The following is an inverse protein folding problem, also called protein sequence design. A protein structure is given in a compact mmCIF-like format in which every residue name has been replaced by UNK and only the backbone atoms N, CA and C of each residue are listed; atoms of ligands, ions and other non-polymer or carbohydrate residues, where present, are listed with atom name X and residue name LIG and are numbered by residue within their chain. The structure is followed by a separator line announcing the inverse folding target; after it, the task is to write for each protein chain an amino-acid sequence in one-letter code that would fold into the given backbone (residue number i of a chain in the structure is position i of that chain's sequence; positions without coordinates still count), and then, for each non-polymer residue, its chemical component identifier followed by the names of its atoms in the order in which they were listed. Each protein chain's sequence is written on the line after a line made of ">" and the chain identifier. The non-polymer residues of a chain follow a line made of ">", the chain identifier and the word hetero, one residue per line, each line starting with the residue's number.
data_IF_687978835579
#
_entry.id   IF_687978835579
#
_cell.length_a   1.000
_cell.length_b   1.000
_cell.length_c   1.000
_cell.angle_alpha   90.00
_cell.angle_beta   90.00
_cell.angle_gamma   90.00
#
_symmetry.space_group_name_H-M   'P 1'
#
loop_
_entity.id
_entity.type
_entity.pdbx_description
1 polymer ?
#
# COMPACT_ATOMS: atom_id res chain seq x y z
N UNK A 1 7.33 21.56 -8.27
CA UNK A 1 6.48 21.76 -8.79
C UNK A 1 5.37 21.81 -7.21
N UNK A 2 4.84 22.93 -6.50
CA UNK A 2 3.85 23.11 -5.75
C UNK A 2 2.00 23.14 -6.00
N UNK A 3 1.80 21.85 -6.09
CA UNK A 3 0.16 21.73 -6.75
C UNK A 3 -0.08 20.45 -5.95
N UNK A 4 -0.95 20.28 -4.88
CA UNK A 4 -2.32 21.29 -4.07
C UNK A 4 -3.53 20.14 -4.18
N UNK A 5 -3.93 19.96 -2.87
CA UNK A 5 -4.77 19.03 -2.87
C UNK A 5 -5.12 17.27 -3.02
N UNK A 6 -6.16 16.83 -3.28
CA UNK A 6 -6.35 15.26 -3.64
C UNK A 6 -6.72 15.73 -5.62
N UNK A 7 -5.70 15.40 -6.10
CA UNK A 7 -5.29 15.29 -7.88
C UNK A 7 -6.38 14.82 -8.55
N UNK A 8 -6.64 13.60 -7.96
CA UNK A 8 -7.72 12.54 -8.62
C UNK A 8 -8.86 12.69 -8.35
N UNK A 9 -9.45 13.07 -9.32
CA UNK A 9 -11.24 13.16 -9.35
C UNK A 9 -12.08 11.76 -9.19
N UNK A 10 -12.90 11.98 -8.38
CA UNK A 10 -13.83 11.18 -8.20
C UNK A 10 -14.12 10.52 -9.53
N UNK A 11 -14.82 9.27 -10.19
CA UNK A 11 -15.45 8.95 -11.11
C UNK A 11 -16.99 9.10 -11.10
N UNK A 12 -17.67 8.65 -12.20
CA UNK A 12 -19.54 8.81 -11.93
C UNK A 12 -19.90 7.30 -10.85
N UNK A 13 -18.88 6.62 -10.09
CA UNK A 13 -19.00 5.36 -9.18
C UNK A 13 -18.17 6.37 -7.71
N UNK A 14 -17.81 7.32 -8.12
CA UNK A 14 -17.10 8.09 -6.51
C UNK A 14 -15.81 7.35 -6.04
N UNK A 15 -14.81 6.52 -7.48
CA UNK A 15 -13.67 6.09 -7.19
C UNK A 15 -12.51 7.25 -7.98
N UNK A 16 -11.78 7.53 -6.90
CA UNK A 16 -11.02 8.61 -7.21
C UNK A 16 -9.88 7.80 -8.63
N UNK A 17 -9.85 8.72 -9.34
CA UNK A 17 -8.73 8.67 -10.87
C UNK A 17 -8.15 9.81 -11.13
N UNK A 18 -7.13 9.22 -12.01
CA UNK A 18 -6.21 10.49 -12.47
C UNK A 18 -6.16 10.08 -14.41
N UNK A 19 -6.14 11.09 -15.28
CA UNK A 19 -6.25 10.33 -16.23
C UNK A 19 -6.54 9.07 -16.81
N UNK A 20 -7.93 8.33 -16.09
CA UNK A 20 -7.90 7.41 -16.50
C UNK A 20 -8.00 5.94 -15.41
N UNK A 21 -6.71 6.49 -14.90
CA UNK A 21 -5.98 5.38 -13.75
C UNK A 21 -6.47 4.97 -12.60
N UNK A 22 -6.94 3.77 -11.94
CA UNK A 22 -7.09 4.40 -10.42
C UNK A 22 -6.12 4.67 -9.60
N UNK A 23 -6.59 5.60 -8.47
CA UNK A 23 -6.15 6.43 -7.51
C UNK A 23 -5.84 5.32 -6.11
N UNK A 24 -4.77 5.49 -5.69
CA UNK A 24 -4.72 4.66 -4.08
C UNK A 24 -4.23 5.97 -2.99
N UNK A 25 -4.69 5.99 -2.18
CA UNK A 25 -3.81 6.35 -0.82
C UNK A 25 -3.02 5.95 -0.28
N UNK A 26 -1.49 6.83 0.13
CA UNK A 26 -0.50 6.09 1.22
C UNK A 26 -0.66 6.39 2.37
N UNK A 27 -0.35 4.88 3.27
CA UNK A 27 0.17 6.39 4.87
C UNK A 27 1.69 5.29 4.85
N UNK A 28 2.33 5.51 5.78
CA UNK A 28 3.24 4.90 6.50
C UNK A 28 3.38 3.91 7.80
N UNK A 29 3.98 2.91 7.96
CA UNK A 29 3.70 2.28 9.38
C UNK A 29 4.85 1.66 10.02
N UNK A 30 5.10 1.63 11.08
CA UNK A 30 6.16 0.94 11.67
C UNK A 30 5.39 -0.08 13.04
N UNK A 31 5.51 -1.32 12.89
CA UNK A 31 4.92 -1.88 13.51
C UNK A 31 5.94 -2.88 14.91
N UNK A 32 6.95 -3.48 13.79
CA UNK A 32 8.48 -4.08 14.14
C UNK A 32 7.72 -5.61 13.89
N UNK A 33 6.47 -5.96 13.62
CA UNK A 33 5.58 -7.53 13.65
C UNK A 33 6.37 -8.03 12.13
N UNK A 34 5.74 -9.62 12.14
CA UNK A 34 6.25 -10.59 10.88
C UNK A 34 5.89 -10.16 9.78
N UNK A 35 4.73 -9.69 10.13
CA UNK A 35 3.25 -9.37 9.24
C UNK A 35 2.47 -10.47 8.44
N UNK A 36 1.34 -10.25 8.29
CA UNK A 36 0.46 -11.42 7.39
C UNK A 36 0.63 -12.20 6.31
N UNK A 37 1.91 -11.83 6.25
CA UNK A 37 2.51 -13.03 4.44
C UNK A 37 3.27 -14.15 5.23
N UNK A 38 3.49 -13.64 6.60
CA UNK A 38 4.43 -14.52 7.40
C UNK A 38 5.77 -14.46 6.73
N UNK A 39 6.23 -13.35 6.25
CA UNK A 39 7.51 -13.33 6.57
C UNK A 39 8.72 -12.86 7.17
N UNK A 40 8.97 -13.75 8.10
CA UNK A 40 9.75 -14.12 9.21
C UNK A 40 10.17 -16.11 9.30
N UNK A 41 10.78 -16.44 10.13
CA UNK A 41 10.87 -17.36 10.95
C UNK A 41 9.51 -17.90 11.22
N UNK A 42 8.97 -18.95 11.05
CA UNK A 42 7.96 -20.22 11.31
C UNK A 42 8.03 -19.92 12.95
N UNK A 43 6.78 -20.04 13.54
CA UNK A 43 6.44 -19.32 14.74
C UNK A 43 6.60 -18.53 15.72
N UNK A 44 7.17 -17.26 15.36
CA UNK A 44 7.31 -15.96 15.90
C UNK A 44 7.18 -15.56 15.21
N UNK A 45 6.79 -13.85 15.71
CA UNK A 45 6.37 -12.20 14.95
C UNK A 45 7.87 -11.64 15.06
N UNK A 46 9.20 -12.13 14.36
CA UNK A 46 10.52 -11.44 14.50
C UNK A 46 10.35 -11.57 12.72
N UNK A 47 10.29 -10.45 11.85
CA UNK A 47 10.66 -10.01 10.75
C UNK A 47 11.83 -10.57 9.90
N UNK A 48 11.73 -11.00 8.58
CA UNK A 48 12.96 -11.14 8.06
C UNK A 48 13.79 -9.60 7.82
N UNK A 49 14.95 -9.64 8.04
CA UNK A 49 15.60 -8.35 8.43
C UNK A 49 14.80 -7.70 6.39
N UNK A 50 14.94 -8.15 5.75
CA UNK A 50 14.46 -7.58 4.39
C UNK A 50 13.28 -7.33 4.34
N UNK A 51 12.01 -7.73 5.26
CA UNK A 51 11.25 -7.42 5.53
C UNK A 51 10.56 -5.92 5.64
N UNK A 52 11.80 -5.38 6.86
CA UNK A 52 11.78 -4.29 7.36
C UNK A 52 12.72 -3.12 6.86
N UNK A 53 13.21 -3.56 5.80
CA UNK A 53 14.28 -2.84 4.65
C UNK A 53 13.94 -2.13 3.37
N UNK A 54 13.33 -3.18 2.89
CA UNK A 54 12.88 -3.28 1.16
C UNK A 54 11.45 -2.36 1.30
N UNK A 55 11.35 -2.10 -0.27
CA UNK A 55 10.45 -1.16 -0.27
C UNK A 55 8.62 -2.75 -0.20
N UNK A 56 8.38 -2.39 1.02
CA UNK A 56 6.99 -3.34 0.91
C UNK A 56 5.81 -2.74 1.41
N UNK A 57 4.44 -3.42 1.72
CA UNK A 57 3.56 -2.63 2.49
C UNK A 57 2.78 -3.83 2.88
N UNK A 58 1.21 -3.00 3.66
CA UNK A 58 0.48 -3.50 4.08
C UNK A 58 -0.67 -3.09 3.36
N UNK A 59 -1.86 -4.20 2.84
CA UNK A 59 -2.72 -3.28 1.70
C UNK A 59 -3.95 -3.56 2.55
N UNK A 60 -4.84 -3.16 2.16
CA UNK A 60 -6.37 -2.96 2.97
C UNK A 60 -7.02 -4.03 2.82
N UNK A 61 -7.15 -4.40 3.88
CA UNK A 61 -7.59 -5.91 3.92
C UNK A 61 -8.71 -6.61 2.59
N UNK A 62 -9.38 -6.06 2.53
CA UNK A 62 -10.31 -5.59 0.94
C UNK A 62 -9.28 -6.01 -0.06
N UNK A 63 -8.08 -5.22 -0.66
CA UNK A 63 -7.40 -5.97 -1.50
C UNK A 63 -6.65 -7.26 -1.28
N UNK A 64 -6.04 -7.23 -0.09
CA UNK A 64 -4.94 -8.18 0.49
C UNK A 64 -5.43 -9.31 0.37
N UNK A 65 -6.61 -9.74 1.02
CA UNK A 65 -7.29 -11.19 0.23
C UNK A 65 -8.49 -10.92 -0.94
N UNK A 66 -8.42 -10.31 -1.64
CA UNK A 66 -9.02 -9.96 -2.96
C UNK A 66 -10.70 -10.09 -2.58
N UNK A 67 -11.15 -9.20 -1.86
CA UNK A 67 -12.64 -9.21 -1.68
C UNK A 67 -12.86 -9.95 -0.52
N UNK A 68 -11.89 -11.13 0.31
CA UNK A 68 -12.52 -11.75 1.47
C UNK A 68 -11.75 -10.90 2.87
N UNK A 69 -11.58 -11.81 4.51
CA UNK A 69 -11.55 -11.38 5.24
C UNK A 69 -10.51 -12.05 6.02
N UNK A 70 -9.43 -12.81 5.33
CA UNK A 70 -8.28 -13.06 5.78
C UNK A 70 -7.32 -11.77 6.39
N UNK A 71 -6.85 -11.93 7.56
CA UNK A 71 -5.67 -11.58 7.75
C UNK A 71 -4.57 -12.19 8.40
N UNK A 72 -4.40 -13.13 7.38
CA UNK A 72 -3.27 -14.35 7.37
C UNK A 72 -3.59 -15.11 6.03
N UNK A 73 -2.10 -15.20 5.40
CA UNK A 73 -2.33 -15.30 3.96
C UNK A 73 -3.02 -15.18 3.14
N UNK A 74 -3.11 -13.69 2.93
CA UNK A 74 -4.12 -13.48 2.31
C UNK A 74 -3.93 -13.73 0.64
N UNK A 75 -4.95 -13.55 -0.24
CA UNK A 75 -5.26 -13.90 -1.97
C UNK A 75 -4.17 -13.05 -2.80
N UNK A 76 -3.30 -11.80 -2.09
CA UNK A 76 -2.51 -11.33 -2.74
C UNK A 76 -1.21 -10.78 -2.16
N UNK A 77 -0.95 -11.66 -0.89
CA UNK A 77 0.58 -11.68 -0.59
C UNK A 77 1.21 -12.27 -1.86
N UNK A 78 2.51 -11.10 -1.74
CA UNK A 78 3.14 -11.80 -2.46
C UNK A 78 3.35 -10.90 -4.13
N UNK A 79 1.99 -10.21 -4.41
CA UNK A 79 2.39 -9.12 -5.18
C UNK A 79 2.24 -8.01 -5.19
N UNK A 80 3.64 -8.07 -6.83
CA UNK A 80 3.69 -5.84 -6.49
C UNK A 80 2.68 -5.46 -7.02
N UNK A 81 2.67 -3.98 -6.61
CA UNK A 81 1.99 -2.79 -6.97
C UNK A 81 3.37 -1.61 -7.46
N UNK A 82 2.99 -1.18 -8.39
CA UNK A 82 4.10 0.03 -9.05
C UNK A 82 3.13 1.20 -8.55
N UNK A 83 3.39 2.18 -7.47
CA UNK A 83 2.89 3.24 -6.93
C UNK A 83 3.95 4.62 -7.90
N UNK A 84 2.72 5.26 -8.23
CA UNK A 84 3.29 6.63 -9.14
C UNK A 84 2.80 7.51 -8.62
N UNK A 85 3.35 8.72 -8.07
CA UNK A 85 2.87 9.92 -7.44
C UNK A 85 2.06 10.58 -8.47
N UNK A 86 1.43 10.99 -7.82
CA UNK A 86 0.45 12.15 -8.71
C UNK A 86 0.90 13.88 -8.80
N UNK A 87 1.34 13.83 -7.40
CA UNK A 87 1.77 15.52 -7.22
C UNK A 87 0.39 15.68 -5.65
N UNK A 88 -0.08 15.08 -5.49
CA UNK A 88 -1.05 15.24 -4.64
C UNK A 88 -1.33 14.77 -3.11
N UNK A 89 -2.24 15.18 -2.36
CA UNK A 89 -2.29 14.18 -1.23
C UNK A 89 -3.24 14.92 -0.84
N UNK A 90 -3.94 14.34 0.54
CA UNK A 90 -5.08 14.92 1.28
C UNK A 90 -4.67 15.87 2.20
N UNK A 91 -5.70 17.23 2.19
CA UNK A 91 -4.94 18.04 2.90
C UNK A 91 -4.65 17.76 4.64
N UNK A 92 -3.75 18.44 4.55
CA UNK A 92 -3.57 18.64 6.17
C UNK A 92 -2.86 17.10 7.03
N UNK A 93 -2.91 16.14 5.90
CA UNK A 93 -2.66 14.43 6.24
C UNK A 93 -1.71 13.92 5.33
N UNK A 94 -0.56 14.76 4.94
CA UNK A 94 0.14 14.71 3.75
C UNK A 94 1.18 15.75 3.60
N UNK A 95 1.69 15.46 2.27
CA UNK A 95 2.69 16.50 1.40
C UNK A 95 2.98 16.05 0.22
N UNK A 96 3.16 17.22 -0.79
CA UNK A 96 3.05 16.61 -2.47
C UNK A 96 4.83 16.42 -1.89
N UNK A 97 5.42 14.94 -2.99
CA UNK A 97 6.40 14.36 -3.32
C UNK A 97 7.05 15.39 -3.63
N UNK A 98 9.10 15.16 -3.81
CA UNK A 98 10.21 15.96 -4.35
C UNK A 98 9.80 15.68 -5.95
N UNK A 99 9.57 14.51 -6.46
CA UNK A 99 9.31 14.36 -7.79
C UNK A 99 8.26 12.77 -7.78
N UNK A 100 8.06 12.77 -9.08
CA UNK A 100 7.04 11.68 -9.87
C UNK A 100 7.82 10.09 -10.00
N UNK A 101 8.64 10.06 -9.26
CA UNK A 101 9.24 8.83 -9.82
C UNK A 101 8.26 7.94 -9.59
N UNK A 102 7.99 6.80 -10.08
CA UNK A 102 7.40 5.31 -9.92
C UNK A 102 8.58 4.50 -8.60
N UNK A 103 7.70 3.92 -7.76
CA UNK A 103 8.43 3.00 -6.98
C UNK A 103 7.49 1.76 -7.00
N UNK A 104 7.84 0.53 -6.54
CA UNK A 104 7.69 -1.28 -6.87
C UNK A 104 7.24 -1.08 -5.20
N UNK A 105 6.28 -1.88 -4.38
CA UNK A 105 5.92 -2.37 -3.47
C UNK A 105 5.76 -3.98 -3.24
N UNK A 106 6.02 -4.59 -2.46
CA UNK A 106 5.61 -5.70 -2.45
C UNK A 106 4.96 -6.30 -1.18
N UNK A 107 3.72 -6.48 -1.65
CA UNK A 107 2.86 -7.15 -0.37
C UNK A 107 2.88 -8.26 0.64
N UNK A 108 3.23 -7.46 2.13
CA UNK A 108 3.80 -7.90 2.86
C UNK A 108 3.05 -8.52 4.16
N UNK A 109 2.03 -7.54 4.39
CA UNK A 109 1.31 -7.60 5.21
C UNK A 109 -0.16 -7.31 5.19
N UNK A 110 -1.20 -7.03 6.41
CA UNK A 110 -2.55 -7.04 5.45
C UNK A 110 -2.87 -5.29 6.55
N UNK A 111 -3.27 -4.44 5.90
CA UNK A 111 -4.01 -3.23 7.03
C UNK A 111 -5.69 -3.48 7.18
N UNK A 112 -5.65 -4.24 8.27
CA UNK A 112 -6.92 -4.56 9.08
C UNK A 112 -8.03 -2.94 8.82
N UNK A 113 -9.39 -3.54 8.46
CA UNK A 113 -10.50 -2.64 8.87
C UNK A 113 -10.48 -2.08 10.26
N UNK A 114 -10.40 -3.14 11.04
CA UNK A 114 -10.58 -2.69 12.72
C UNK A 114 -9.25 -1.35 12.66
N UNK A 115 -9.71 -0.66 13.33
CA UNK A 115 -8.89 0.59 13.87
C UNK A 115 -7.91 1.43 12.86
N UNK A 116 -8.88 0.96 11.44
CA UNK A 116 -7.55 1.70 10.48
C UNK A 116 -9.04 2.39 9.26
N UNK A 117 -10.27 2.19 10.18
CA UNK A 117 -11.65 2.63 9.52
C UNK A 117 -11.26 3.62 8.52
N UNK A 118 -10.34 5.05 8.68
CA UNK A 118 -10.14 6.05 7.61
C UNK A 118 -9.69 5.72 6.47
N UNK A 119 -8.18 4.84 6.40
CA UNK A 119 -7.75 4.40 5.71
C UNK A 119 -7.99 3.02 4.90
N UNK A 120 -7.96 2.01 5.61
CA UNK A 120 -8.10 1.03 4.89
C UNK A 120 -10.07 0.33 4.94
N UNK A 121 -10.57 1.47 5.76
CA UNK A 121 -11.97 0.85 5.53
C UNK A 121 -13.08 0.54 4.52
N UNK A 122 -12.28 0.20 3.08
CA UNK A 122 -13.04 -0.28 2.20
C UNK A 122 -13.81 -1.43 2.36
N UNK A 123 -14.83 -1.60 2.14
CA UNK A 123 -15.59 -2.41 2.17
C UNK A 123 -15.75 -3.48 1.32
N UNK A 124 -15.36 -3.85 -0.06
CA UNK A 124 -15.10 -4.35 -1.32
C UNK A 124 -13.61 -3.90 -1.88
N UNK A 125 -13.34 -5.35 -2.74
CA UNK A 125 -12.05 -4.87 -3.38
C UNK A 125 -12.11 -3.57 -4.15
N UNK A 126 -10.61 -3.57 -5.12
CA UNK A 126 -10.64 -2.42 -6.71
C UNK A 126 -11.33 -3.06 -7.34
N UNK A 127 -12.40 -2.30 -8.07
CA UNK A 127 -13.66 -2.51 -9.18
C UNK A 127 -14.96 -2.93 -8.72
N UNK A 128 -15.28 -2.62 -6.98
CA UNK A 128 -16.57 -2.89 -6.49
C UNK A 128 -17.01 -1.10 -6.25
N UNK A 129 -16.01 -0.38 -6.78
CA UNK A 129 -16.91 0.98 -6.11
C UNK A 129 -16.96 1.11 -4.68
N UNK A 130 -16.46 0.72 -3.79
CA UNK A 130 -16.16 0.64 -2.55
C UNK A 130 -14.81 1.35 -2.43
N UNK A 131 -14.91 2.40 -1.24
CA UNK A 131 -13.51 3.22 -1.20
C UNK A 131 -13.95 3.77 0.24
N UNK A 132 -12.29 4.24 0.86
CA UNK A 132 -12.28 4.43 1.72
C UNK A 132 -12.78 6.09 2.22
N UNK A 133 -12.45 6.34 3.60
CA UNK A 133 -13.58 8.06 3.70
C UNK A 133 -12.81 9.23 2.82
N UNK A 134 -11.69 8.98 2.00
CA UNK A 134 -10.93 9.85 1.21
C UNK A 134 -11.50 9.90 -0.53
N UNK A 135 -11.65 8.40 -0.58
CA UNK A 135 -12.60 8.35 -2.24
C UNK A 135 -11.61 7.79 -2.72
N UNK A 136 -10.81 6.67 -2.10
CA UNK A 136 -9.92 5.78 -2.88
C UNK A 136 -10.19 4.51 -2.50
N UNK A 137 -9.89 3.69 -3.84
CA UNK A 137 -10.54 2.05 -3.86
C UNK A 137 -9.78 0.89 -3.10
N UNK A 138 -8.25 1.49 -2.60
CA UNK A 138 -7.48 0.80 -2.12
C UNK A 138 -6.78 1.70 -1.48
N UNK A 139 -5.87 1.22 -0.14
CA UNK A 139 -4.99 2.08 0.30
C UNK A 139 -3.46 0.84 0.37
N UNK A 140 -2.82 1.31 0.92
CA UNK A 140 -1.31 1.02 0.67
C UNK A 140 -0.77 1.75 2.04
N UNK A 141 -0.26 1.02 2.97
CA UNK A 141 0.27 1.35 4.45
C UNK A 141 1.67 0.91 4.03
N UNK A 142 3.15 2.02 4.01
CA UNK A 142 4.00 1.64 3.49
C UNK A 142 4.90 1.47 4.51
N UNK A 143 5.86 0.33 5.01
CA UNK A 143 6.82 0.17 5.79
C UNK A 143 8.33 1.24 5.49
N UNK A 144 8.06 1.70 6.96
CA UNK A 144 9.01 2.45 7.19
C UNK A 144 10.01 2.56 8.43
N UNK A 145 10.09 1.52 8.87
CA UNK A 145 11.16 1.18 10.03
C UNK A 145 12.09 1.61 9.72
N UNK A 146 12.96 1.93 8.62
CA UNK A 146 14.43 2.14 8.50
C UNK A 146 14.31 3.39 7.95
N UNK A 147 13.15 3.85 7.61
CA UNK A 147 12.77 5.67 6.75
C UNK A 147 13.10 5.48 5.30
N UNK A 148 12.44 4.16 4.84
CA UNK A 148 13.18 4.10 3.54
C UNK A 148 11.83 4.54 2.61
N UNK A 149 10.66 5.30 3.23
CA UNK A 149 9.69 5.85 2.41
C UNK A 149 9.89 7.18 2.79
N UNK A 150 10.05 7.52 4.14
CA UNK A 150 9.99 9.41 4.78
C UNK A 150 11.80 9.85 4.18
N UNK A 151 12.58 8.68 4.40
CA UNK A 151 13.93 9.38 4.33
C UNK A 151 14.59 9.29 3.14
N UNK A 152 14.17 8.66 2.24
CA UNK A 152 14.79 7.80 1.16
C UNK A 152 13.93 8.38 -0.47
N UNK A 153 12.91 7.96 0.30
CA UNK A 153 12.00 8.89 -0.96
C UNK A 153 10.94 10.48 -0.65
N UNK A 154 11.47 10.87 0.33
CA UNK A 154 10.10 11.71 0.85
C UNK A 154 9.22 11.89 0.66
N UNK A 155 8.78 10.63 0.91
CA UNK A 155 7.27 10.72 0.35
C UNK A 155 6.26 10.82 2.09
N UNK A 156 5.69 11.73 1.90
CA UNK A 156 4.49 11.76 2.96
C UNK A 156 3.23 11.62 2.75
N UNK A 157 2.92 10.43 3.01
CA UNK A 157 1.22 10.19 2.74
C UNK A 157 0.64 10.79 1.32
N UNK A 158 1.26 10.27 0.15
CA UNK A 158 1.27 10.76 -1.00
C UNK A 158 -0.08 10.35 -1.41
N UNK A 159 -0.89 11.20 -2.76
CA UNK A 159 -1.67 10.59 -3.74
C UNK A 159 -0.68 9.81 -4.54
N UNK A 160 -1.13 8.64 -5.13
CA UNK A 160 -0.18 7.97 -6.47
C UNK A 160 -1.72 7.36 -7.41
N UNK A 161 -1.47 6.95 -8.44
CA UNK A 161 -1.85 6.35 -9.60
C UNK A 161 -1.24 4.54 -9.15
N UNK A 162 -2.07 3.85 -8.97
CA UNK A 162 -1.53 2.35 -8.71
C UNK A 162 -1.87 1.47 -9.70
N UNK A 163 -1.09 0.10 -10.07
CA UNK A 163 -1.42 -1.12 -11.27
C UNK A 163 -0.97 -2.03 -9.98
N UNK A 164 -0.74 -3.39 -10.48
CA UNK A 164 -0.30 -4.49 -10.21
C UNK A 164 0.45 -4.90 -11.53
N UNK A 165 1.89 -5.17 -10.85
CA UNK A 165 3.34 -5.64 -11.71
C UNK A 165 3.77 -6.50 -11.15
N UNK A 166 4.79 -7.43 -12.24
CA UNK A 166 5.72 -8.37 -12.11
C UNK A 166 6.67 -7.85 -10.96
N UNK A 167 6.98 -8.73 -9.67
CA UNK A 167 8.12 -8.33 -8.99
C UNK A 167 9.28 -8.20 -9.40
N UNK A 168 10.16 -7.24 -9.13
CA UNK A 168 11.58 -7.32 -9.16
C UNK A 168 12.35 -8.64 -8.70
N UNK A 169 13.43 -9.19 -8.96
CA UNK A 169 13.90 -10.30 -9.21
C UNK A 169 14.87 -10.48 -7.26
N UNK A 170 14.75 -9.59 -6.84
CA UNK A 170 14.84 -9.24 -5.47
C UNK A 170 13.77 -10.12 -4.44
N UNK A 171 12.31 -8.65 -5.11
CA UNK A 171 11.33 -8.83 -4.06
C UNK A 171 10.65 -10.27 -4.04
N UNK A 172 10.74 -10.85 -5.64
CA UNK A 172 10.19 -12.24 -5.96
C UNK A 172 11.06 -13.05 -4.92
N UNK A 173 12.54 -12.71 -5.08
CA UNK A 173 13.13 -13.89 -4.16
C UNK A 173 13.30 -13.69 -2.59
N UNK A 174 13.08 -12.43 -2.04
CA UNK A 174 12.64 -12.20 -0.86
C UNK A 174 11.17 -13.48 -0.62
N UNK A 175 10.47 -12.90 -1.11
CA UNK A 175 8.83 -13.87 -1.13
C UNK A 175 8.55 -15.24 -0.68
N UNK A 176 9.61 -15.89 -1.79
CA UNK A 176 9.91 -17.29 -1.33
C UNK A 176 10.22 -17.93 0.10
N UNK A 177 10.72 -16.65 0.65
CA UNK A 177 10.87 -17.59 2.44
C UNK A 177 9.95 -17.29 3.23
N UNK A 178 9.00 -16.57 2.73
CA UNK A 178 7.87 -16.27 3.63
C UNK A 178 6.71 -17.89 3.89
N UNK A 179 6.30 -17.19 4.38
CA UNK A 179 5.27 -18.89 4.54
C UNK A 179 4.18 -19.23 4.13
N UNK A 180 3.71 -17.96 3.14
CA UNK A 180 2.72 -17.82 2.21
C UNK A 180 3.01 -17.87 0.64
N UNK A 181 4.28 -18.20 0.79
CA UNK A 181 4.60 -18.69 -0.92
C UNK A 181 3.75 -20.01 -1.52
#
# INVERSE_FOLDING_TARGET
>A
LVRGDQLCQPDGSGVRRYNGKPCASTTRYDDGHRGSCGCGPPGGDTPFAWNMNSLTAAASQKYFDNGGDRTWCGRNCGRCVRLTPTGGFVPGLGRAPPNLNPQIFLVTNDCPVQGNEEWCGQRGKPGSSQVNAHGYEVHFDLQNHNGQVVNNLNWDNIETTWEEVGCPGDLANNYRQCECH
#
